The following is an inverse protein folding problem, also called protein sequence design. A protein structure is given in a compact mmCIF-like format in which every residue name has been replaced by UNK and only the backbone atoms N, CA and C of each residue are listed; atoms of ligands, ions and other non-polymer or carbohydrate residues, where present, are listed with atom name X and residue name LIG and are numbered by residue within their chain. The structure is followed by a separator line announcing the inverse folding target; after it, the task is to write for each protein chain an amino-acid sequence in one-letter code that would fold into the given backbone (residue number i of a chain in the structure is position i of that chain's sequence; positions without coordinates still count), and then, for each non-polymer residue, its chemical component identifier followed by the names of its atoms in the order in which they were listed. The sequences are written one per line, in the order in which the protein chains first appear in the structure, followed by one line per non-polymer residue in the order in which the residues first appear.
data_IF_463414426093
#
_entry.id   IF_463414426093
#
_cell.length_a   1.000
_cell.length_b   1.000
_cell.length_c   1.000
_cell.angle_alpha   90.00
_cell.angle_beta   90.00
_cell.angle_gamma   90.00
#
_symmetry.space_group_name_H-M   'P 1'
#
loop_
_entity.id
_entity.type
_entity.pdbx_description
1 polymer ?
#
# COMPACT_ATOMS: atom_id res chain seq x y z
N UNK A 1 14.39 49.64 16.67
CA UNK A 1 13.62 48.97 15.19
C UNK A 1 12.92 48.62 16.06
N UNK A 2 11.58 49.02 16.07
CA UNK A 2 10.24 48.31 16.37
C UNK A 2 10.14 46.54 15.68
N UNK A 3 10.29 45.51 16.56
CA UNK A 3 9.97 44.32 16.45
C UNK A 3 8.30 44.32 15.65
N UNK A 4 7.95 44.27 14.43
CA UNK A 4 6.70 44.12 13.64
C UNK A 4 6.23 42.72 14.19
N UNK A 5 5.04 43.24 14.82
CA UNK A 5 4.50 42.11 15.24
C UNK A 5 4.30 41.07 14.11
N UNK A 6 4.28 39.83 13.91
CA UNK A 6 4.41 38.40 12.95
C UNK A 6 2.56 37.88 13.29
N UNK A 7 2.14 38.20 12.47
CA UNK A 7 0.42 38.06 12.49
C UNK A 7 0.46 35.95 11.89
N UNK A 8 -0.19 35.46 12.59
CA UNK A 8 0.17 34.25 12.13
C UNK A 8 -1.30 33.60 11.58
N UNK A 9 -1.32 33.04 10.19
CA UNK A 9 -2.33 32.73 9.92
C UNK A 9 -3.25 31.20 10.36
N UNK A 10 -4.68 31.66 10.29
CA UNK A 10 -5.53 30.64 11.20
C UNK A 10 -5.71 28.87 10.62
N UNK A 11 -5.62 28.80 9.17
CA UNK A 11 -5.39 28.15 8.47
C UNK A 11 -4.44 27.30 7.78
N UNK A 12 -3.37 27.98 7.58
CA UNK A 12 -2.11 26.95 7.40
C UNK A 12 -0.67 27.45 7.98
N UNK A 13 -1.19 27.85 9.51
CA UNK A 13 -0.25 28.32 10.93
C UNK A 13 1.16 28.72 10.33
N UNK A 14 1.38 29.40 9.11
CA UNK A 14 2.27 30.12 8.96
C UNK A 14 2.02 31.72 9.52
N UNK A 15 3.44 32.39 9.91
CA UNK A 15 3.52 33.72 10.34
C UNK A 15 3.94 34.89 9.35
N UNK A 16 3.23 35.62 9.05
CA UNK A 16 3.46 36.76 8.46
C UNK A 16 3.24 38.05 8.66
N UNK A 17 4.22 39.07 8.53
CA UNK A 17 4.05 40.63 8.49
C UNK A 17 2.70 41.28 8.52
N UNK A 18 2.39 40.74 7.43
CA UNK A 18 0.83 41.44 7.17
C UNK A 18 -0.26 40.12 6.45
N UNK A 19 -1.06 39.55 6.94
CA UNK A 19 -2.05 38.83 6.86
C UNK A 19 -2.90 38.90 5.63
N UNK A 20 -2.82 40.33 5.36
CA UNK A 20 -3.96 40.38 4.35
C UNK A 20 -3.12 40.64 2.43
N UNK A 21 -1.68 39.90 3.07
CA UNK A 21 -0.96 39.58 1.69
C UNK A 21 -1.38 38.25 1.02
N UNK A 22 -1.73 37.81 2.62
CA UNK A 22 -1.35 36.21 1.99
C UNK A 22 -2.74 35.56 1.60
N UNK A 23 -3.08 34.83 0.26
CA UNK A 23 -3.26 34.09 -0.19
C UNK A 23 -3.44 32.85 0.54
N UNK A 24 -4.57 32.25 1.66
CA UNK A 24 -3.97 31.02 2.06
C UNK A 24 -4.79 30.10 1.07
N UNK A 25 -3.94 29.18 0.37
CA UNK A 25 -4.43 27.62 -0.77
C UNK A 25 -4.88 26.72 0.43
N UNK A 26 -6.03 26.81 1.23
CA UNK A 26 -6.45 26.51 2.05
C UNK A 26 -6.51 24.73 1.23
N UNK A 27 -5.39 23.76 1.07
CA UNK A 27 -6.16 22.01 0.09
C UNK A 27 -7.11 22.05 1.46
N UNK A 28 -8.33 21.84 1.25
CA UNK A 28 -9.37 21.23 1.87
C UNK A 28 -8.52 20.12 2.80
N UNK A 29 -8.63 19.99 3.72
CA UNK A 29 -8.30 19.09 4.66
C UNK A 29 -9.59 17.76 4.54
N UNK A 30 -9.67 16.77 3.75
CA UNK A 30 -10.57 16.21 3.52
C UNK A 30 -10.90 15.57 4.80
N UNK A 31 -11.51 15.79 6.02
CA UNK A 31 -12.05 15.39 6.90
C UNK A 31 -12.99 13.84 6.40
N UNK A 32 -12.49 12.87 5.91
CA UNK A 32 -12.89 11.67 4.93
C UNK A 32 -11.94 10.98 4.50
N UNK A 33 -10.77 10.83 5.39
CA UNK A 33 -10.26 9.11 4.64
C UNK A 33 -9.70 9.05 6.37
N UNK A 34 -10.74 8.91 7.45
CA UNK A 34 -10.24 7.99 8.86
C UNK A 34 -9.89 6.43 8.26
N UNK A 35 -8.79 6.46 8.17
CA UNK A 35 -8.17 4.95 8.51
C UNK A 35 -9.36 3.69 7.97
N UNK A 36 -9.86 3.94 6.97
CA UNK A 36 -10.79 2.89 6.83
C UNK A 36 -10.35 1.50 7.72
N UNK A 37 -11.02 1.48 9.36
CA UNK A 37 -10.93 0.04 9.91
C UNK A 37 -10.88 -0.96 8.85
N UNK A 38 -9.45 -1.35 8.20
CA UNK A 38 -9.47 -3.35 7.74
C UNK A 38 -10.09 -3.32 8.04
N UNK A 39 -11.51 -4.18 7.83
CA UNK A 39 -12.59 -5.06 7.43
C UNK A 39 -11.12 -6.46 8.19
N UNK A 40 -12.16 -6.88 9.07
CA UNK A 40 -11.43 -8.28 9.42
C UNK A 40 -10.83 -8.93 8.05
N UNK A 41 -11.58 -9.28 6.90
CA UNK A 41 -11.93 -9.69 5.84
C UNK A 41 -10.35 -9.18 4.87
N UNK A 42 -10.15 -7.70 5.05
CA UNK A 42 -9.59 -6.71 4.01
C UNK A 42 -8.18 -7.54 4.77
N UNK A 43 -7.81 -6.80 5.93
CA UNK A 43 -6.93 -8.02 7.21
C UNK A 43 -6.50 -9.63 6.94
N UNK A 44 -7.69 -10.19 6.42
CA UNK A 44 -7.11 -11.35 5.98
C UNK A 44 -6.65 -11.86 4.59
N UNK A 45 -7.28 -11.11 3.96
CA UNK A 45 -7.35 -11.15 2.01
C UNK A 45 -5.21 -10.63 2.21
N UNK A 46 -4.97 -9.24 2.94
CA UNK A 46 -3.65 -8.95 2.89
C UNK A 46 -2.42 -10.20 3.60
N UNK A 47 -3.31 -10.52 4.91
CA UNK A 47 -2.07 -12.00 5.04
C UNK A 47 -1.98 -13.28 4.38
N UNK A 48 -3.18 -13.18 3.48
CA UNK A 48 -3.00 -14.65 2.53
C UNK A 48 -1.88 -13.93 1.43
N UNK A 49 -2.12 -13.02 0.63
CA UNK A 49 -1.55 -12.31 -0.51
C UNK A 49 -0.22 -12.27 0.00
N UNK A 50 0.50 -12.02 1.46
CA UNK A 50 1.78 -11.65 1.91
C UNK A 50 2.34 -13.22 1.84
N UNK A 51 1.63 -14.36 2.22
CA UNK A 51 2.29 -15.80 2.07
C UNK A 51 2.03 -16.02 1.02
N UNK A 52 1.53 -16.13 0.09
CA UNK A 52 1.46 -16.07 -1.38
C UNK A 52 2.79 -15.18 -2.12
N UNK A 53 3.31 -14.33 -1.87
CA UNK A 53 4.49 -13.54 -2.13
C UNK A 53 5.36 -14.15 -1.64
N UNK A 54 5.74 -14.70 -0.49
CA UNK A 54 6.50 -15.26 0.38
C UNK A 54 6.67 -16.94 0.06
N UNK A 55 5.86 -17.44 -0.69
CA UNK A 55 6.29 -19.02 -1.37
C UNK A 55 6.27 -18.59 -2.89
N UNK A 56 6.07 -17.82 -3.75
CA UNK A 56 6.11 -17.68 -4.77
C UNK A 56 7.86 -17.16 -4.87
N UNK A 57 8.64 -18.19 -4.76
CA UNK A 57 10.12 -17.88 -4.98
C UNK A 57 10.06 -18.44 -6.43
N UNK A 58 10.83 -17.61 -7.22
CA UNK A 58 10.40 -18.17 -8.85
C UNK A 58 11.90 -19.45 -8.39
N UNK A 59 11.04 -20.45 -9.23
CA UNK A 59 11.73 -21.82 -9.28
C UNK A 59 13.08 -21.46 -10.12
N UNK A 60 14.21 -22.00 -9.99
CA UNK A 60 15.42 -22.01 -10.23
C UNK A 60 15.59 -22.98 -11.75
N UNK A 61 15.89 -23.10 -12.84
CA UNK A 61 15.54 -23.83 -13.77
C UNK A 61 15.87 -25.30 -13.82
N UNK A 62 16.67 -25.97 -12.68
CA UNK A 62 16.55 -27.19 -12.26
C UNK A 62 15.21 -27.42 -11.67
N UNK A 63 14.88 -26.68 -11.00
CA UNK A 63 13.39 -27.30 -10.18
C UNK A 63 12.26 -26.66 -11.24
N UNK A 64 11.82 -25.62 -12.00
CA UNK A 64 11.55 -25.71 -13.10
C UNK A 64 11.12 -27.40 -14.09
N UNK A 65 12.22 -27.64 -14.24
CA UNK A 65 12.86 -28.89 -15.11
C UNK A 65 12.22 -30.25 -14.42
N UNK A 66 12.17 -30.21 -12.79
CA UNK A 66 11.58 -30.90 -11.90
C UNK A 66 10.31 -30.68 -11.93
N UNK A 67 9.95 -29.41 -11.92
CA UNK A 67 8.28 -29.50 -11.77
C UNK A 67 7.50 -30.02 -13.12
N UNK A 68 8.10 -29.50 -14.52
CA UNK A 68 7.62 -29.68 -15.33
C UNK A 68 7.64 -31.51 -15.82
N UNK A 69 8.71 -32.03 -15.30
CA UNK A 69 8.69 -33.71 -14.90
C UNK A 69 7.56 -33.95 -14.26
N UNK A 70 7.29 -33.35 -12.67
CA UNK A 70 5.94 -33.77 -11.88
C UNK A 70 4.88 -33.81 -12.72
N UNK A 71 4.44 -32.91 -13.28
CA UNK A 71 3.27 -32.61 -14.17
C UNK A 71 3.27 -33.43 -15.22
N UNK A 72 4.12 -33.51 -16.00
CA UNK A 72 3.54 -34.58 -17.24
C UNK A 72 3.39 -35.89 -16.76
N UNK A 73 4.31 -36.03 -15.46
CA UNK A 73 4.06 -37.67 -15.00
C UNK A 73 2.89 -37.85 -13.95
N UNK A 74 2.30 -36.85 -13.80
CA UNK A 74 1.28 -36.96 -13.16
C UNK A 74 -0.19 -37.06 -13.80
N UNK A 75 -0.29 -36.90 -14.96
CA UNK A 75 -1.34 -37.22 -16.15
C UNK A 75 -1.39 -38.58 -16.40
N UNK A 76 0.01 -38.84 -16.55
CA UNK A 76 0.36 -40.56 -17.21
C UNK A 76 -0.27 -41.33 -16.10
N UNK A 77 0.14 -40.67 -14.73
CA UNK A 77 -0.43 -41.55 -13.45
C UNK A 77 -1.74 -41.93 -13.25
N UNK A 78 -2.67 -40.85 -13.13
CA UNK A 78 -3.93 -40.66 -13.11
C UNK A 78 -4.93 -41.76 -13.69
N UNK A 79 -4.74 -41.98 -15.31
CA UNK A 79 -5.23 -42.34 -15.91
C UNK A 79 -4.69 -43.93 -15.98
N UNK A 80 -3.52 -44.12 -15.47
CA UNK A 80 -3.52 -45.43 -14.85
C UNK A 80 -3.98 -46.02 -14.10
N UNK A 81 -4.49 -45.17 -12.85
CA UNK A 81 -5.41 -45.45 -11.45
C UNK A 81 -6.71 -45.64 -11.58
N UNK A 82 -7.51 -45.62 -13.62
CA UNK A 82 -8.99 -45.49 -13.67
C UNK A 82 -9.26 -47.20 -14.11
#
# INVERSE_FOLDING_TARGET
MAKKKKEVCPYCGNSFAYLSRHKCKVKERVEGSEESEKSDVERRIERIEERKREGVRSLKKDEQMVFKHIMQQKDIYFDELL
#
